data_IF_833118915445
#
_entry.id   IF_833118915445
#
_cell.length_a   1.000
_cell.length_b   1.000
_cell.length_c   1.000
_cell.angle_alpha   90.00
_cell.angle_beta   90.00
_cell.angle_gamma   90.00
#
_symmetry.space_group_name_H-M   'P 1'
#
loop_
_entity.id
_entity.type
_entity.pdbx_description
1 polymer ?
2 non-polymer ?
3 non-polymer ?
4 water ?
#
# COMPACT_ATOMS: atom_id res chain seq x y z
N UNK A 39 -8.32 9.18 -20.97
CA UNK A 39 -9.48 9.72 -21.73
C UNK A 39 -9.05 10.22 -23.12
N UNK A 40 -8.23 9.41 -23.80
CA UNK A 40 -7.52 9.79 -25.05
C UNK A 40 -6.21 10.54 -24.74
N UNK A 41 -6.11 11.04 -23.50
CA UNK A 41 -4.97 11.80 -22.93
C UNK A 41 -3.61 11.14 -23.15
N UNK A 42 -2.64 11.95 -23.56
CA UNK A 42 -1.29 11.47 -23.81
C UNK A 42 -0.52 11.64 -22.51
N UNK A 43 0.06 10.55 -21.99
CA UNK A 43 0.72 10.61 -20.67
C UNK A 43 2.21 10.57 -20.78
N UNK A 44 2.87 11.66 -20.41
CA UNK A 44 4.32 11.75 -20.56
C UNK A 44 4.99 11.98 -19.23
N UNK A 45 5.97 11.14 -18.92
CA UNK A 45 6.71 11.31 -17.70
C UNK A 45 7.94 12.15 -18.00
N UNK A 46 8.21 13.15 -17.17
CA UNK A 46 9.48 13.89 -17.11
C UNK A 46 10.45 13.27 -16.07
N UNK A 47 11.49 12.59 -16.54
CA UNK A 47 12.47 11.93 -15.71
C UNK A 47 13.76 12.71 -15.69
N UNK A 48 14.61 12.39 -14.72
CA UNK A 48 15.92 13.02 -14.58
C UNK A 48 16.42 13.12 -13.13
N UNK A 49 17.73 13.33 -12.97
CA UNK A 49 18.28 13.43 -11.62
C UNK A 49 17.78 14.67 -10.86
N UNK A 50 18.01 14.65 -9.57
CA UNK A 50 17.73 15.76 -8.69
C UNK A 50 18.38 17.00 -9.27
N UNK A 51 17.59 18.09 -9.29
CA UNK A 51 17.99 19.42 -9.73
C UNK A 51 18.46 19.52 -11.17
N UNK A 52 17.97 18.65 -12.04
CA UNK A 52 18.23 18.82 -13.47
C UNK A 52 17.32 19.89 -14.03
N UNK A 53 16.14 20.06 -13.46
CA UNK A 53 15.27 21.15 -13.92
C UNK A 53 13.92 20.66 -14.41
N UNK A 54 13.43 19.57 -13.81
CA UNK A 54 12.12 19.02 -14.14
C UNK A 54 10.97 19.98 -13.83
N UNK A 55 10.96 20.48 -12.59
CA UNK A 55 9.98 21.46 -12.14
C UNK A 55 10.07 22.74 -13.00
N UNK A 56 11.30 23.11 -13.39
CA UNK A 56 11.54 24.25 -14.27
C UNK A 56 10.85 23.98 -15.61
N UNK A 57 11.18 22.83 -16.20
CA UNK A 57 10.64 22.39 -17.47
C UNK A 57 9.13 22.23 -17.44
N UNK A 58 8.61 21.53 -16.44
CA UNK A 58 7.22 21.16 -16.48
C UNK A 58 6.39 22.43 -16.49
N UNK A 59 6.81 23.40 -15.67
CA UNK A 59 6.08 24.63 -15.45
C UNK A 59 6.09 25.51 -16.69
N UNK A 60 7.18 25.43 -17.45
CA UNK A 60 7.29 26.01 -18.77
C UNK A 60 6.25 25.37 -19.70
N UNK A 61 6.22 24.04 -19.73
CA UNK A 61 5.37 23.34 -20.68
C UNK A 61 3.91 23.68 -20.45
N UNK A 62 3.45 23.64 -19.21
CA UNK A 62 2.06 23.98 -18.92
C UNK A 62 1.59 25.40 -19.34
N UNK A 63 2.53 26.31 -19.61
CA UNK A 63 2.20 27.70 -19.93
C UNK A 63 1.99 27.90 -21.43
N UNK A 64 2.54 26.97 -22.19
CA UNK A 64 2.54 27.07 -23.63
C UNK A 64 1.23 26.54 -24.18
N UNK A 65 0.46 25.80 -23.39
CA UNK A 65 -0.83 25.31 -23.89
C UNK A 65 -1.90 25.03 -22.84
N UNK A 66 -3.16 25.01 -23.29
CA UNK A 66 -4.29 24.58 -22.44
C UNK A 66 -4.69 23.17 -22.80
N UNK A 67 -3.92 22.53 -23.68
CA UNK A 67 -4.04 21.11 -23.91
C UNK A 67 -3.05 20.38 -23.01
N UNK A 68 -2.24 21.17 -22.30
CA UNK A 68 -1.07 20.70 -21.57
C UNK A 68 -1.24 20.95 -20.04
N UNK A 69 -1.37 19.89 -19.25
CA UNK A 69 -1.35 20.06 -17.79
C UNK A 69 -0.21 19.28 -17.11
N UNK A 70 -0.06 19.49 -15.80
CA UNK A 70 1.03 18.87 -15.07
C UNK A 70 0.55 18.13 -13.80
N UNK A 71 1.21 17.01 -13.47
CA UNK A 71 1.22 16.50 -12.11
C UNK A 71 2.60 16.64 -11.41
N UNK A 72 2.70 17.57 -10.45
CA UNK A 72 3.94 17.80 -9.74
C UNK A 72 4.21 16.62 -8.83
N UNK A 73 5.48 16.34 -8.64
CA UNK A 73 5.92 15.21 -7.79
C UNK A 73 5.59 15.43 -6.33
N UNK A 74 4.70 14.62 -5.76
CA UNK A 74 4.34 14.73 -4.36
C UNK A 74 5.52 15.03 -3.43
N UNK A 75 6.65 14.38 -3.65
CA UNK A 75 7.76 14.57 -2.74
C UNK A 75 8.28 16.00 -2.77
N UNK A 76 8.07 16.67 -3.90
CA UNK A 76 8.49 18.05 -4.04
C UNK A 76 7.56 18.95 -3.23
N UNK A 77 6.27 18.65 -3.25
CA UNK A 77 5.32 19.44 -2.47
C UNK A 77 5.60 19.23 -0.98
N UNK A 78 6.04 18.01 -0.64
CA UNK A 78 6.42 17.70 0.72
C UNK A 78 7.63 18.53 1.09
N UNK A 79 8.53 18.74 0.12
CA UNK A 79 9.85 19.38 0.35
C UNK A 79 9.68 20.85 0.72
N UNK A 80 9.29 21.03 1.99
CA UNK A 80 8.94 22.32 2.59
C UNK A 80 10.02 22.74 3.60
N UNK A 90 -4.83 26.19 7.79
CA UNK A 90 -4.83 24.72 7.72
C UNK A 90 -3.93 24.21 6.59
N UNK A 91 -3.23 23.11 6.85
CA UNK A 91 -2.46 22.38 5.82
C UNK A 91 -3.03 20.96 5.67
N UNK A 92 -2.91 20.38 4.47
CA UNK A 92 -3.42 19.04 4.15
C UNK A 92 -2.87 17.93 5.05
N UNK A 93 -3.62 16.83 5.20
CA UNK A 93 -3.22 15.75 6.13
C UNK A 93 -2.09 14.90 5.53
N UNK A 94 -1.87 15.10 4.23
CA UNK A 94 -0.82 14.40 3.50
C UNK A 94 0.56 15.02 3.65
N UNK A 95 0.61 16.35 3.70
CA UNK A 95 1.88 17.09 3.84
C UNK A 95 2.47 17.01 5.23
N UNK A 96 1.58 17.04 6.23
CA UNK A 96 1.86 16.72 7.64
C UNK A 96 2.57 15.38 7.63
N UNK A 97 1.90 14.38 7.05
CA UNK A 97 2.48 13.05 6.91
C UNK A 97 3.77 13.04 6.11
N UNK A 98 3.76 13.72 4.97
CA UNK A 98 4.94 13.83 4.11
C UNK A 98 6.09 14.62 4.73
N UNK A 99 5.75 15.78 5.32
CA UNK A 99 6.73 16.58 6.07
C UNK A 99 7.50 15.75 7.10
N UNK A 100 6.78 15.00 7.92
CA UNK A 100 7.48 14.19 8.93
C UNK A 100 8.36 13.08 8.36
N UNK A 101 7.73 12.18 7.62
CA UNK A 101 8.45 11.07 7.04
C UNK A 101 9.68 11.52 6.20
N UNK A 102 9.53 12.65 5.51
CA UNK A 102 10.63 13.25 4.74
C UNK A 102 11.85 13.69 5.60
N UNK A 103 11.61 14.25 6.78
CA UNK A 103 12.72 14.66 7.66
C UNK A 103 13.27 13.45 8.41
N UNK A 104 12.36 12.54 8.74
CA UNK A 104 12.66 11.25 9.39
C UNK A 104 13.63 10.46 8.50
N UNK A 105 13.40 10.53 7.19
CA UNK A 105 14.30 9.94 6.21
C UNK A 105 15.71 10.55 6.16
N UNK A 106 15.81 11.87 6.31
CA UNK A 106 17.12 12.58 6.39
C UNK A 106 17.90 12.12 7.61
N UNK A 107 17.20 12.01 8.74
CA UNK A 107 17.83 11.68 10.01
C UNK A 107 18.31 10.26 10.11
N UNK A 108 17.64 9.34 9.39
CA UNK A 108 17.78 7.92 9.64
C UNK A 108 17.28 7.06 8.47
N UNK A 109 17.98 7.14 7.32
CA UNK A 109 17.39 6.53 6.13
C UNK A 109 17.12 5.05 6.35
N UNK A 110 17.85 4.43 7.26
CA UNK A 110 17.74 2.99 7.40
C UNK A 110 16.46 2.63 8.14
N UNK A 111 16.00 3.52 9.01
CA UNK A 111 14.72 3.36 9.67
C UNK A 111 13.48 3.68 8.84
N UNK A 112 13.61 4.51 7.80
CA UNK A 112 12.42 5.11 7.20
C UNK A 112 12.12 4.92 5.70
N UNK A 113 13.10 4.49 4.92
CA UNK A 113 12.98 4.31 3.46
C UNK A 113 11.80 3.47 3.00
N UNK A 114 11.51 2.36 3.66
CA UNK A 114 10.34 1.56 3.19
C UNK A 114 9.07 2.40 3.32
N UNK A 115 8.92 2.97 4.51
CA UNK A 115 7.76 3.73 4.84
C UNK A 115 7.58 4.91 3.90
N UNK A 116 8.68 5.62 3.66
CA UNK A 116 8.69 6.77 2.81
C UNK A 116 8.45 6.47 1.36
N UNK A 117 9.10 5.41 0.86
CA UNK A 117 8.84 4.93 -0.50
C UNK A 117 7.37 4.57 -0.75
N UNK A 118 6.79 3.74 0.10
CA UNK A 118 5.35 3.36 -0.04
C UNK A 118 4.34 4.53 0.02
N UNK A 119 4.70 5.58 0.74
CA UNK A 119 3.85 6.76 0.89
C UNK A 119 4.06 7.72 -0.27
N UNK A 120 5.30 7.83 -0.73
CA UNK A 120 5.65 8.62 -1.91
C UNK A 120 4.90 8.11 -3.12
N UNK A 121 4.93 6.81 -3.28
CA UNK A 121 4.32 6.21 -4.43
C UNK A 121 2.78 6.30 -4.36
N UNK A 122 2.21 5.99 -3.21
CA UNK A 122 0.77 6.09 -2.98
C UNK A 122 0.30 7.49 -3.35
N UNK A 123 1.03 8.51 -2.90
CA UNK A 123 0.68 9.89 -3.06
C UNK A 123 0.72 10.27 -4.51
N UNK A 124 1.66 9.66 -5.21
CA UNK A 124 1.76 9.79 -6.65
C UNK A 124 0.56 9.13 -7.35
N UNK A 125 0.38 7.83 -7.17
CA UNK A 125 -0.75 7.09 -7.78
C UNK A 125 -2.11 7.86 -7.74
N UNK A 126 -2.43 8.43 -6.57
CA UNK A 126 -3.71 9.09 -6.32
C UNK A 126 -3.77 10.49 -6.95
N UNK A 127 -2.63 11.16 -7.04
CA UNK A 127 -2.52 12.46 -7.69
C UNK A 127 -2.59 12.40 -9.22
N UNK A 128 -1.95 11.39 -9.81
CA UNK A 128 -1.95 11.14 -11.23
C UNK A 128 -3.33 10.67 -11.69
N UNK A 129 -3.95 9.79 -10.90
CA UNK A 129 -5.36 9.42 -11.17
C UNK A 129 -6.38 10.58 -11.02
N UNK A 130 -6.06 11.60 -10.22
CA UNK A 130 -6.98 12.69 -10.02
C UNK A 130 -6.78 13.84 -11.00
N UNK A 131 -5.64 13.85 -11.68
CA UNK A 131 -5.41 14.76 -12.81
C UNK A 131 -6.11 14.21 -14.02
N UNK A 132 -5.95 12.91 -14.25
CA UNK A 132 -6.74 12.24 -15.26
C UNK A 132 -8.23 12.63 -15.19
N UNK A 133 -8.82 12.49 -14.01
CA UNK A 133 -10.27 12.65 -13.83
C UNK A 133 -10.75 14.08 -13.60
N UNK A 134 -10.05 15.06 -14.18
CA UNK A 134 -10.42 16.46 -13.93
C UNK A 134 -9.46 17.55 -14.35
N UNK A 135 -8.36 17.17 -15.00
CA UNK A 135 -7.50 18.12 -15.70
C UNK A 135 -7.83 17.90 -17.17
N UNK A 136 -7.44 18.85 -18.04
CA UNK A 136 -7.61 18.69 -19.50
C UNK A 136 -9.05 18.30 -19.79
N UNK A 137 -9.90 18.84 -18.95
CA UNK A 137 -11.32 18.83 -19.16
C UNK A 137 -11.54 20.18 -19.83
N UNK A 138 -11.83 20.21 -21.13
CA UNK A 138 -11.60 19.12 -22.07
C UNK A 138 -11.04 19.78 -23.34
N UNK A 139 -10.33 18.99 -24.13
CA UNK A 139 -9.35 19.48 -25.09
C UNK A 139 -9.39 18.61 -26.33
N UNK A 140 -8.60 18.96 -27.35
CA UNK A 140 -8.52 18.11 -28.58
C UNK A 140 -7.22 17.30 -28.55
N UNK A 141 -6.18 17.91 -27.97
CA UNK A 141 -4.85 17.32 -27.95
C UNK A 141 -4.29 17.18 -26.52
N UNK A 142 -5.05 16.57 -25.59
CA UNK A 142 -4.63 16.78 -24.19
C UNK A 142 -3.38 15.97 -23.80
N UNK A 143 -2.43 16.65 -23.16
CA UNK A 143 -1.21 16.04 -22.66
C UNK A 143 -1.11 16.32 -21.18
N UNK A 144 -0.79 15.30 -20.40
CA UNK A 144 -0.53 15.50 -18.98
C UNK A 144 0.94 15.10 -18.81
N UNK A 145 1.75 16.00 -18.24
CA UNK A 145 3.14 15.74 -18.00
C UNK A 145 3.34 15.32 -16.54
N UNK A 146 3.66 14.05 -16.30
CA UNK A 146 3.87 13.56 -14.92
C UNK A 146 5.23 14.06 -14.47
N UNK A 147 5.35 14.71 -13.32
CA UNK A 147 6.70 15.07 -12.88
C UNK A 147 7.26 13.84 -12.15
N UNK A 148 8.19 13.09 -12.77
CA UNK A 148 8.52 11.70 -12.39
C UNK A 148 7.28 10.77 -12.45
N UNK A 149 7.40 9.52 -12.02
CA UNK A 149 6.44 8.45 -12.32
C UNK A 149 6.61 7.29 -11.31
N UNK A 150 5.61 6.40 -11.14
CA UNK A 150 5.75 5.25 -10.22
C UNK A 150 6.92 4.36 -10.64
N UNK A 151 7.51 4.63 -11.80
CA UNK A 151 8.62 3.82 -12.23
C UNK A 151 9.94 4.37 -11.74
N UNK A 152 10.12 5.69 -11.70
CA UNK A 152 11.33 6.18 -11.00
C UNK A 152 11.22 6.00 -9.50
N UNK A 153 10.01 5.95 -8.96
CA UNK A 153 9.84 5.69 -7.53
C UNK A 153 10.66 4.43 -7.10
N UNK A 154 10.47 3.36 -7.87
CA UNK A 154 10.99 2.05 -7.63
C UNK A 154 12.35 1.72 -8.27
N UNK A 155 12.55 2.13 -9.51
CA UNK A 155 13.70 1.66 -10.25
C UNK A 155 14.83 2.68 -10.13
N UNK A 156 14.56 3.84 -9.51
CA UNK A 156 15.67 4.73 -9.14
C UNK A 156 15.81 4.74 -7.62
N UNK A 157 14.84 5.31 -6.93
CA UNK A 157 15.06 5.65 -5.52
C UNK A 157 15.03 4.46 -4.55
N UNK A 158 14.02 3.60 -4.66
CA UNK A 158 13.78 2.50 -3.76
C UNK A 158 14.94 1.56 -3.95
N UNK A 159 15.21 1.25 -5.20
CA UNK A 159 16.35 0.48 -5.59
C UNK A 159 17.65 1.10 -5.04
N UNK A 160 17.80 2.42 -5.21
CA UNK A 160 18.99 3.11 -4.66
C UNK A 160 19.13 2.92 -3.17
N UNK A 161 18.03 3.04 -2.43
CA UNK A 161 18.06 2.85 -0.99
C UNK A 161 18.39 1.42 -0.58
N UNK A 162 17.88 0.44 -1.33
CA UNK A 162 18.16 -0.96 -1.08
C UNK A 162 19.62 -1.26 -1.32
N UNK A 163 20.11 -0.85 -2.49
CA UNK A 163 21.50 -1.08 -2.89
C UNK A 163 22.48 -0.34 -1.97
N UNK A 164 22.01 0.72 -1.31
CA UNK A 164 22.78 1.38 -0.27
C UNK A 164 22.40 0.89 1.15
N UNK A 165 21.64 -0.20 1.24
CA UNK A 165 21.27 -0.85 2.53
C UNK A 165 20.46 -0.02 3.48
N UNK A 166 19.62 0.86 2.94
CA UNK A 166 18.67 1.58 3.77
C UNK A 166 17.35 0.79 3.95
N UNK A 167 17.13 -0.17 3.06
CA UNK A 167 16.07 -1.17 3.20
C UNK A 167 16.75 -2.52 3.13
N UNK A 168 16.27 -3.47 3.94
CA UNK A 168 16.77 -4.85 3.91
C UNK A 168 16.07 -5.61 2.78
N UNK A 169 16.42 -6.88 2.59
CA UNK A 169 15.80 -7.70 1.55
C UNK A 169 14.28 -7.85 1.68
N UNK A 170 13.81 -8.03 2.90
CA UNK A 170 12.39 -8.28 3.18
C UNK A 170 11.63 -7.01 2.83
N UNK A 171 12.18 -5.85 3.19
CA UNK A 171 11.54 -4.56 2.91
C UNK A 171 11.50 -4.26 1.44
N UNK A 172 12.56 -4.62 0.73
CA UNK A 172 12.64 -4.33 -0.71
C UNK A 172 11.66 -5.26 -1.43
N UNK A 173 11.66 -6.52 -1.09
CA UNK A 173 10.75 -7.46 -1.79
C UNK A 173 9.29 -7.19 -1.44
N UNK A 174 9.05 -6.73 -0.21
CA UNK A 174 7.71 -6.29 0.19
C UNK A 174 7.32 -5.08 -0.62
N UNK A 175 8.20 -4.08 -0.68
CA UNK A 175 7.92 -2.93 -1.51
C UNK A 175 7.65 -3.34 -2.95
N UNK A 176 8.48 -4.26 -3.44
CA UNK A 176 8.38 -4.67 -4.82
C UNK A 176 7.10 -5.45 -5.02
N UNK A 177 6.69 -6.16 -3.99
CA UNK A 177 5.43 -6.88 -4.02
C UNK A 177 4.28 -5.87 -3.87
N UNK A 178 4.43 -4.90 -2.94
CA UNK A 178 3.47 -3.82 -2.71
C UNK A 178 3.29 -3.01 -4.00
N UNK A 179 4.41 -2.70 -4.69
CA UNK A 179 4.44 -1.82 -5.89
C UNK A 179 3.75 -2.46 -7.06
N UNK A 180 4.09 -3.73 -7.32
CA UNK A 180 3.42 -4.52 -8.35
C UNK A 180 1.92 -4.42 -8.24
N UNK A 181 1.41 -4.79 -7.07
CA UNK A 181 -0.03 -4.94 -6.88
C UNK A 181 -0.81 -3.60 -6.86
N UNK A 182 -0.31 -2.66 -6.07
CA UNK A 182 -0.84 -1.30 -6.03
C UNK A 182 -0.98 -0.75 -7.43
N UNK A 183 -0.09 -1.17 -8.32
CA UNK A 183 -0.13 -0.68 -9.70
C UNK A 183 -1.28 -1.28 -10.51
N UNK A 184 -1.56 -2.56 -10.32
CA UNK A 184 -2.55 -3.30 -11.14
C UNK A 184 -3.99 -2.99 -10.84
N UNK A 185 -4.26 -2.76 -9.57
CA UNK A 185 -5.60 -2.51 -9.08
C UNK A 185 -6.02 -1.09 -9.35
N UNK A 186 -5.03 -0.22 -9.32
CA UNK A 186 -5.23 1.19 -9.40
C UNK A 186 -4.27 1.65 -10.48
N UNK A 187 -4.32 0.99 -11.62
CA UNK A 187 -3.16 0.94 -12.47
C UNK A 187 -3.11 1.57 -13.83
N UNK A 188 -3.49 0.78 -14.83
CA UNK A 188 -3.04 1.00 -16.20
C UNK A 188 -3.62 2.24 -16.85
N UNK A 189 -4.56 2.90 -16.19
CA UNK A 189 -5.03 4.16 -16.75
C UNK A 189 -3.92 5.24 -16.64
N UNK A 190 -2.75 4.84 -16.12
CA UNK A 190 -1.59 5.72 -16.05
C UNK A 190 -0.45 5.15 -16.89
N UNK A 191 -0.70 4.03 -17.58
CA UNK A 191 0.25 3.55 -18.57
C UNK A 191 0.77 4.75 -19.41
N UNK A 192 2.09 4.77 -19.61
CA UNK A 192 2.84 5.89 -20.19
C UNK A 192 3.01 5.84 -21.70
N UNK A 193 2.63 6.93 -22.37
CA UNK A 193 2.82 7.07 -23.83
C UNK A 193 4.25 7.46 -24.25
N UNK A 194 5.02 8.01 -23.32
CA UNK A 194 6.39 8.43 -23.61
C UNK A 194 7.12 9.00 -22.41
N UNK A 195 8.43 9.04 -22.51
CA UNK A 195 9.23 9.50 -21.42
C UNK A 195 10.20 10.55 -21.96
N UNK A 196 10.26 11.67 -21.25
CA UNK A 196 11.15 12.75 -21.58
C UNK A 196 12.20 12.78 -20.48
N UNK A 197 13.44 12.43 -20.85
CA UNK A 197 14.59 12.40 -19.93
C UNK A 197 15.39 13.69 -19.91
N UNK A 198 15.19 14.51 -18.89
CA UNK A 198 16.03 15.71 -18.68
C UNK A 198 17.41 15.27 -18.14
N UNK A 199 18.25 14.85 -19.08
CA UNK A 199 19.60 14.30 -18.86
C UNK A 199 20.55 15.41 -18.46
N UNK A 200 21.66 15.06 -17.84
CA UNK A 200 22.64 16.04 -17.34
C UNK A 200 23.71 15.27 -16.57
N UNK A 201 24.96 15.71 -16.72
CA UNK A 201 26.03 15.17 -15.90
C UNK A 201 25.67 15.42 -14.42
N UNK A 202 26.09 14.51 -13.52
CA UNK A 202 25.78 14.72 -12.11
C UNK A 202 26.41 15.98 -11.51
N UNK A 203 27.43 16.53 -12.16
CA UNK A 203 28.09 17.71 -11.63
C UNK A 203 27.34 18.97 -12.05
N UNK A 204 26.62 18.92 -13.17
CA UNK A 204 25.63 19.96 -13.46
C UNK A 204 24.51 20.05 -12.39
N UNK A 205 24.20 18.93 -11.71
CA UNK A 205 23.07 18.91 -10.74
C UNK A 205 23.36 19.56 -9.38
N UNK A 206 24.56 19.34 -8.83
CA UNK A 206 24.92 19.95 -7.50
C UNK A 206 25.16 21.45 -7.63
N UNK A 207 25.73 21.84 -8.77
CA UNK A 207 25.74 23.22 -9.23
C UNK A 207 24.32 23.76 -8.99
N UNK A 208 23.32 23.11 -9.60
CA UNK A 208 21.91 23.54 -9.48
C UNK A 208 21.32 23.39 -8.09
N UNK A 209 21.76 22.38 -7.34
CA UNK A 209 21.42 22.27 -5.90
C UNK A 209 21.90 23.53 -5.17
N UNK A 210 23.23 23.74 -5.20
CA UNK A 210 23.85 24.98 -4.78
C UNK A 210 23.10 26.18 -5.36
N UNK A 211 22.65 26.07 -6.62
CA UNK A 211 21.94 27.18 -7.28
C UNK A 211 20.52 27.41 -6.75
N UNK A 212 19.93 26.42 -6.07
CA UNK A 212 18.51 26.49 -5.74
C UNK A 212 18.29 27.15 -4.38
N UNK A 213 19.39 27.37 -3.65
CA UNK A 213 19.35 27.91 -2.29
C UNK A 213 18.49 27.08 -1.33
N UNK A 214 18.85 25.81 -1.19
CA UNK A 214 18.19 24.92 -0.23
C UNK A 214 19.29 24.33 0.68
N UNK A 215 19.19 24.56 1.98
CA UNK A 215 20.27 24.21 2.91
C UNK A 215 20.55 22.71 3.10
N UNK A 216 19.47 21.94 3.30
CA UNK A 216 19.51 20.46 3.49
C UNK A 216 20.14 19.68 2.35
N UNK A 217 20.16 20.28 1.16
CA UNK A 217 20.64 19.62 -0.04
C UNK A 217 22.14 19.90 -0.30
N UNK A 218 22.64 21.03 0.22
CA UNK A 218 24.06 21.37 0.03
C UNK A 218 24.93 20.18 0.41
N UNK A 219 24.40 19.36 1.32
CA UNK A 219 25.10 18.21 1.86
C UNK A 219 25.16 16.98 0.97
N UNK A 220 24.44 17.00 -0.16
CA UNK A 220 24.32 15.81 -1.04
C UNK A 220 25.66 15.52 -1.75
N UNK A 221 26.22 14.31 -1.58
CA UNK A 221 27.53 14.07 -2.21
C UNK A 221 27.47 13.84 -3.70
N UNK A 222 28.57 14.13 -4.37
CA UNK A 222 28.72 13.86 -5.79
C UNK A 222 28.50 12.39 -6.13
N UNK A 223 28.95 11.51 -5.24
CA UNK A 223 28.84 10.08 -5.49
C UNK A 223 27.38 9.63 -5.44
N UNK A 224 26.59 10.20 -4.53
CA UNK A 224 25.14 9.91 -4.50
C UNK A 224 24.42 10.32 -5.79
N UNK A 225 24.64 11.57 -6.22
CA UNK A 225 24.07 12.02 -7.49
C UNK A 225 24.57 11.14 -8.62
N UNK A 226 25.85 10.77 -8.53
CA UNK A 226 26.43 9.90 -9.53
C UNK A 226 25.81 8.52 -9.44
N UNK A 227 25.39 8.13 -8.23
CA UNK A 227 24.65 6.88 -8.08
C UNK A 227 23.32 7.06 -8.77
N UNK A 228 22.56 8.10 -8.40
CA UNK A 228 21.27 8.35 -9.07
C UNK A 228 21.42 8.45 -10.57
N UNK A 229 22.40 9.24 -11.01
CA UNK A 229 22.61 9.50 -12.45
C UNK A 229 22.77 8.22 -13.25
N UNK A 230 23.63 7.33 -12.78
CA UNK A 230 23.95 6.11 -13.53
C UNK A 230 22.70 5.22 -13.72
N UNK A 231 21.90 5.09 -12.67
CA UNK A 231 20.63 4.36 -12.73
C UNK A 231 19.67 4.95 -13.76
N UNK A 232 19.73 6.27 -13.94
CA UNK A 232 18.92 6.96 -14.97
C UNK A 232 19.46 6.62 -16.37
N UNK A 233 20.77 6.48 -16.53
CA UNK A 233 21.34 6.15 -17.89
C UNK A 233 21.01 4.71 -18.34
N UNK A 234 21.03 3.75 -17.42
CA UNK A 234 20.73 2.36 -17.78
C UNK A 234 19.25 2.13 -18.13
N UNK A 235 18.35 2.71 -17.33
CA UNK A 235 16.93 2.77 -17.67
C UNK A 235 16.65 3.53 -18.99
N UNK A 236 17.26 4.70 -19.15
CA UNK A 236 16.77 5.67 -20.17
C UNK A 236 17.73 6.05 -21.30
N UNK A 237 19.01 5.72 -21.16
CA UNK A 237 19.96 5.97 -22.24
C UNK A 237 20.37 4.69 -22.93
N UNK A 238 20.70 3.67 -22.14
CA UNK A 238 21.05 2.35 -22.65
C UNK A 238 19.91 1.33 -22.73
N UNK A 239 18.78 1.66 -22.08
CA UNK A 239 17.57 0.82 -22.08
C UNK A 239 17.85 -0.64 -21.73
N UNK A 240 18.81 -0.83 -20.84
CA UNK A 240 19.21 -2.16 -20.36
C UNK A 240 18.42 -2.61 -19.12
N UNK A 241 17.98 -1.65 -18.30
CA UNK A 241 17.15 -2.01 -17.16
C UNK A 241 15.87 -2.58 -17.72
N UNK A 242 15.69 -3.87 -17.45
CA UNK A 242 14.44 -4.56 -17.73
C UNK A 242 13.62 -4.51 -16.46
N UNK A 243 12.40 -4.01 -16.59
CA UNK A 243 11.47 -3.81 -15.47
C UNK A 243 10.44 -4.94 -15.53
N UNK A 244 9.61 -5.10 -14.50
CA UNK A 244 8.56 -6.11 -14.57
C UNK A 244 7.38 -5.67 -15.46
N UNK A 245 7.56 -4.55 -16.14
CA UNK A 245 6.48 -3.98 -16.95
C UNK A 245 6.78 -4.15 -18.42
N UNK A 246 5.88 -4.88 -19.10
CA UNK A 246 6.16 -5.33 -20.47
C UNK A 246 6.22 -4.11 -21.37
N UNK A 247 5.15 -3.33 -21.35
CA UNK A 247 4.98 -2.24 -22.30
C UNK A 247 6.10 -1.19 -22.23
N UNK A 248 6.83 -1.17 -21.12
CA UNK A 248 7.86 -0.13 -20.87
C UNK A 248 9.02 -0.23 -21.81
N UNK A 249 9.57 -1.45 -21.94
CA UNK A 249 10.66 -1.77 -22.88
C UNK A 249 10.42 -1.15 -24.28
N UNK A 250 9.15 -1.00 -24.62
CA UNK A 250 8.73 -0.36 -25.89
C UNK A 250 7.91 0.92 -25.69
N UNK A 251 8.31 1.67 -24.66
CA UNK A 251 7.89 3.05 -24.51
C UNK A 251 8.98 3.96 -25.16
N UNK A 252 8.55 4.94 -25.97
CA UNK A 252 9.48 5.83 -26.65
C UNK A 252 10.06 6.87 -25.66
N UNK A 253 11.35 7.16 -25.82
CA UNK A 253 12.07 8.02 -24.87
C UNK A 253 12.67 9.15 -25.65
N UNK A 254 12.56 10.36 -25.08
CA UNK A 254 13.14 11.55 -25.62
C UNK A 254 14.17 12.05 -24.65
N UNK A 255 15.40 12.17 -25.12
CA UNK A 255 16.49 12.61 -24.32
C UNK A 255 16.94 14.02 -24.65
N UNK A 256 16.84 14.90 -23.65
CA UNK A 256 17.23 16.29 -23.75
C UNK A 256 18.39 16.60 -22.81
N UNK A 257 19.31 17.43 -23.30
CA UNK A 257 20.43 17.85 -22.50
C UNK A 257 20.03 19.16 -21.86
N UNK A 258 20.01 19.20 -20.54
CA UNK A 258 19.66 20.42 -19.80
C UNK A 258 20.87 21.08 -19.12
N UNK A 259 22.06 20.66 -19.53
CA UNK A 259 23.31 21.28 -19.03
C UNK A 259 23.33 22.78 -19.31
N UNK A 260 23.17 23.13 -20.59
CA UNK A 260 22.98 24.51 -20.99
C UNK A 260 21.68 25.02 -20.36
N UNK A 261 21.81 25.95 -19.42
CA UNK A 261 20.65 26.60 -18.81
C UNK A 261 19.58 27.01 -19.86
N UNK A 262 18.32 26.63 -19.62
CA UNK A 262 17.33 26.71 -20.65
C UNK A 262 16.27 27.72 -20.25
N UNK A 263 16.26 28.10 -18.97
CA UNK A 263 15.11 28.78 -18.37
C UNK A 263 14.61 30.05 -19.08
N UNK A 264 15.45 30.64 -19.93
CA UNK A 264 15.09 31.80 -20.73
C UNK A 264 15.10 31.42 -22.21
N UNK A 265 15.75 30.28 -22.50
CA UNK A 265 16.19 29.85 -23.82
C UNK A 265 15.80 28.38 -24.08
N UNK A 266 14.49 28.15 -24.17
CA UNK A 266 13.99 26.78 -24.16
C UNK A 266 13.28 26.28 -25.42
N UNK A 267 13.39 27.04 -26.51
CA UNK A 267 12.53 26.77 -27.67
C UNK A 267 12.89 25.53 -28.44
N UNK A 268 14.18 25.27 -28.54
CA UNK A 268 14.65 24.10 -29.25
C UNK A 268 14.29 22.85 -28.46
N UNK A 269 14.23 22.98 -27.14
CA UNK A 269 13.91 21.87 -26.26
C UNK A 269 12.40 21.63 -26.45
N UNK A 270 11.59 22.69 -26.31
CA UNK A 270 10.17 22.59 -26.65
C UNK A 270 9.83 22.02 -28.06
N UNK A 271 10.68 22.26 -29.07
CA UNK A 271 10.37 21.78 -30.44
C UNK A 271 10.47 20.28 -30.47
N UNK A 272 11.51 19.76 -29.79
CA UNK A 272 11.64 18.30 -29.67
C UNK A 272 10.47 17.63 -28.95
N UNK A 273 9.94 18.26 -27.90
CA UNK A 273 8.72 17.76 -27.25
C UNK A 273 7.60 17.74 -28.27
N UNK A 274 7.37 18.87 -28.96
CA UNK A 274 6.25 18.93 -29.91
C UNK A 274 6.38 17.93 -31.02
N UNK A 275 7.56 17.84 -31.59
CA UNK A 275 7.91 16.81 -32.59
C UNK A 275 7.84 15.36 -32.02
N UNK A 276 8.31 15.18 -30.80
CA UNK A 276 8.11 13.93 -30.04
C UNK A 276 6.62 13.65 -29.85
N UNK A 277 5.83 14.68 -29.53
CA UNK A 277 4.39 14.50 -29.28
C UNK A 277 3.55 14.11 -30.48
N UNK A 278 3.99 14.52 -31.67
CA UNK A 278 3.29 14.19 -32.90
C UNK A 278 3.57 12.73 -33.30
N UNK A 279 4.77 12.23 -32.99
CA UNK A 279 5.11 10.83 -33.27
C UNK A 279 4.33 9.84 -32.42
N UNK A 280 3.80 10.27 -31.28
CA UNK A 280 3.13 9.32 -30.38
C UNK A 280 1.70 9.00 -30.81
N UNK B 39 -23.35 -8.73 -3.88
CA UNK B 39 -24.01 -9.55 -4.94
C UNK B 39 -22.91 -10.22 -5.77
N UNK B 40 -23.03 -11.51 -6.07
CA UNK B 40 -24.05 -12.42 -5.52
C UNK B 40 -23.37 -13.61 -4.78
N UNK B 41 -22.08 -13.45 -4.45
CA UNK B 41 -21.43 -14.21 -3.38
C UNK B 41 -21.59 -13.38 -2.08
N UNK B 42 -22.22 -13.93 -1.04
CA UNK B 42 -22.32 -13.20 0.23
C UNK B 42 -20.96 -13.28 0.91
N UNK B 43 -20.55 -12.19 1.57
CA UNK B 43 -19.25 -12.11 2.29
C UNK B 43 -19.45 -11.97 3.75
N UNK B 44 -18.87 -12.89 4.52
CA UNK B 44 -19.08 -12.88 5.96
C UNK B 44 -17.73 -13.09 6.63
N UNK B 45 -17.39 -12.19 7.54
CA UNK B 45 -16.12 -12.21 8.24
C UNK B 45 -16.31 -12.93 9.58
N UNK B 46 -15.41 -13.85 9.94
CA UNK B 46 -15.40 -14.46 11.28
C UNK B 46 -14.31 -13.73 12.11
N UNK B 47 -14.76 -13.10 13.20
CA UNK B 47 -13.98 -12.26 14.06
C UNK B 47 -13.87 -12.90 15.43
N UNK B 48 -12.69 -12.75 16.06
CA UNK B 48 -12.35 -13.38 17.34
C UNK B 48 -10.93 -13.14 17.83
N UNK B 49 -10.80 -12.90 19.12
CA UNK B 49 -9.50 -12.97 19.80
C UNK B 49 -8.55 -14.09 19.31
N UNK B 50 -7.27 -13.92 19.62
CA UNK B 50 -6.26 -14.85 19.15
C UNK B 50 -6.60 -16.21 19.78
N UNK B 51 -6.63 -17.28 18.96
CA UNK B 51 -7.05 -18.61 19.42
C UNK B 51 -8.44 -18.69 20.07
N UNK B 52 -9.35 -17.79 19.70
CA UNK B 52 -10.77 -17.88 20.11
C UNK B 52 -11.51 -19.08 19.49
N UNK B 53 -10.93 -19.69 18.47
CA UNK B 53 -11.59 -20.80 17.78
C UNK B 53 -12.00 -20.57 16.34
N UNK B 54 -11.53 -19.48 15.74
CA UNK B 54 -11.84 -19.13 14.33
C UNK B 54 -11.36 -20.14 13.30
N UNK B 55 -10.08 -20.51 13.37
CA UNK B 55 -9.52 -21.43 12.41
C UNK B 55 -10.39 -22.68 12.38
N UNK B 56 -10.73 -23.14 13.57
CA UNK B 56 -11.45 -24.39 13.80
C UNK B 56 -12.93 -24.29 13.39
N UNK B 57 -13.54 -23.13 13.63
CA UNK B 57 -14.90 -22.95 13.16
C UNK B 57 -15.02 -22.87 11.63
N UNK B 58 -14.01 -22.34 10.94
CA UNK B 58 -14.12 -22.24 9.48
C UNK B 58 -13.64 -23.53 8.83
N UNK B 59 -12.84 -24.32 9.54
CA UNK B 59 -12.43 -25.62 9.03
C UNK B 59 -13.64 -26.57 9.09
N UNK B 60 -14.50 -26.34 10.08
CA UNK B 60 -15.70 -27.13 10.28
C UNK B 60 -16.82 -26.68 9.34
N UNK B 61 -17.05 -25.37 9.29
CA UNK B 61 -17.95 -24.77 8.31
C UNK B 61 -17.69 -25.12 6.84
N UNK B 62 -16.43 -25.11 6.38
CA UNK B 62 -16.20 -25.32 4.95
C UNK B 62 -16.84 -26.62 4.41
N UNK B 63 -16.81 -27.67 5.23
CA UNK B 63 -17.19 -29.05 4.86
C UNK B 63 -18.70 -29.30 4.73
N UNK B 64 -19.51 -28.32 5.09
CA UNK B 64 -20.92 -28.53 5.38
C UNK B 64 -21.80 -28.22 4.20
N UNK B 65 -21.22 -27.54 3.21
CA UNK B 65 -21.99 -27.07 2.09
C UNK B 65 -20.99 -26.78 1.02
N UNK B 66 -21.23 -27.38 -0.15
CA UNK B 66 -20.36 -27.21 -1.31
C UNK B 66 -20.35 -25.79 -1.76
N UNK B 67 -21.40 -25.06 -1.38
CA UNK B 67 -21.59 -23.63 -1.65
C UNK B 67 -20.91 -22.68 -0.65
N UNK B 68 -20.22 -23.25 0.31
CA UNK B 68 -19.56 -22.48 1.35
C UNK B 68 -18.07 -22.66 1.15
N UNK B 69 -17.31 -21.57 1.12
CA UNK B 69 -15.84 -21.64 1.09
C UNK B 69 -15.24 -20.67 2.12
N UNK B 70 -14.02 -20.98 2.55
CA UNK B 70 -13.31 -20.22 3.54
C UNK B 70 -12.09 -19.50 2.94
N UNK B 71 -11.80 -18.28 3.42
CA UNK B 71 -10.54 -17.60 3.08
C UNK B 71 -9.74 -17.29 4.36
N UNK B 72 -8.80 -18.18 4.75
CA UNK B 72 -8.04 -17.90 5.95
C UNK B 72 -7.16 -16.66 5.74
N UNK B 73 -6.68 -16.07 6.82
CA UNK B 73 -5.82 -14.91 6.64
C UNK B 73 -4.35 -15.29 6.39
N UNK B 74 -3.63 -14.44 5.65
CA UNK B 74 -2.18 -14.55 5.55
C UNK B 74 -1.52 -14.86 6.89
N UNK B 75 -1.73 -14.01 7.87
CA UNK B 75 -0.94 -14.14 9.10
C UNK B 75 -1.02 -15.55 9.63
N UNK B 76 -2.25 -16.09 9.68
CA UNK B 76 -2.54 -17.35 10.32
C UNK B 76 -1.64 -18.36 9.70
N UNK B 77 -1.43 -18.20 8.40
CA UNK B 77 -0.73 -19.19 7.62
C UNK B 77 0.79 -19.01 7.64
N UNK B 78 1.28 -17.77 7.83
CA UNK B 78 2.73 -17.47 7.98
C UNK B 78 3.35 -18.24 9.13
N UNK B 79 2.56 -18.40 10.20
CA UNK B 79 3.06 -18.66 11.56
C UNK B 79 3.62 -20.08 11.80
N UNK B 80 4.04 -20.74 10.72
CA UNK B 80 4.48 -22.15 10.71
C UNK B 80 5.46 -22.43 9.56
N UNK B 90 10.98 -24.35 -1.57
CA UNK B 90 10.74 -22.97 -1.96
C UNK B 90 9.30 -22.50 -1.61
N UNK B 91 9.19 -21.48 -0.75
CA UNK B 91 7.87 -20.88 -0.44
C UNK B 91 7.55 -19.78 -1.46
N UNK B 92 6.33 -19.22 -1.46
CA UNK B 92 6.04 -18.10 -2.35
C UNK B 92 6.79 -16.88 -1.84
N UNK B 93 6.81 -15.83 -2.65
CA UNK B 93 7.40 -14.56 -2.26
C UNK B 93 6.78 -14.20 -0.91
N UNK B 94 5.44 -14.00 -0.92
CA UNK B 94 4.67 -13.66 0.28
C UNK B 94 4.96 -14.57 1.48
N UNK B 95 4.96 -15.87 1.24
CA UNK B 95 5.38 -16.88 2.22
C UNK B 95 6.75 -16.64 2.83
N UNK B 96 7.77 -16.40 1.99
CA UNK B 96 9.12 -16.01 2.46
C UNK B 96 9.16 -14.66 3.24
N UNK B 97 8.49 -13.63 2.72
CA UNK B 97 8.35 -12.32 3.35
C UNK B 97 7.52 -12.31 4.59
N UNK B 98 6.42 -13.07 4.57
CA UNK B 98 5.53 -13.09 5.70
C UNK B 98 6.13 -13.76 6.92
N UNK B 99 6.84 -14.86 6.70
CA UNK B 99 7.54 -15.51 7.83
C UNK B 99 8.51 -14.50 8.42
N UNK B 100 9.27 -13.85 7.55
CA UNK B 100 10.28 -12.89 7.97
C UNK B 100 9.68 -11.74 8.77
N UNK B 101 8.70 -11.02 8.22
CA UNK B 101 8.16 -9.89 8.96
C UNK B 101 7.44 -10.28 10.29
N UNK B 102 6.84 -11.47 10.35
CA UNK B 102 6.33 -11.95 11.64
C UNK B 102 7.45 -12.07 12.68
N UNK B 103 8.54 -12.73 12.28
CA UNK B 103 9.67 -12.99 13.15
C UNK B 103 10.35 -11.70 13.61
N UNK B 104 10.40 -10.71 12.72
CA UNK B 104 11.01 -9.43 13.04
C UNK B 104 10.14 -8.59 13.94
N UNK B 105 8.84 -8.64 13.69
CA UNK B 105 7.77 -8.01 14.47
C UNK B 105 7.72 -8.56 15.89
N UNK B 106 7.84 -9.88 16.01
CA UNK B 106 8.02 -10.49 17.34
C UNK B 106 9.21 -9.88 18.06
N UNK B 107 10.36 -9.79 17.38
CA UNK B 107 11.58 -9.29 18.01
C UNK B 107 11.56 -7.82 18.32
N UNK B 108 10.91 -7.01 17.47
CA UNK B 108 10.82 -5.57 17.72
C UNK B 108 9.60 -4.94 17.07
N UNK B 109 8.44 -4.97 17.76
CA UNK B 109 7.26 -4.35 17.17
C UNK B 109 7.41 -2.88 16.78
N UNK B 110 8.06 -2.04 17.60
CA UNK B 110 8.06 -0.58 17.34
C UNK B 110 8.96 -0.18 16.15
N UNK B 111 9.63 -1.17 15.60
CA UNK B 111 10.35 -1.01 14.36
C UNK B 111 9.59 -1.62 13.18
N UNK B 112 8.83 -2.70 13.44
CA UNK B 112 8.20 -3.48 12.35
C UNK B 112 6.67 -3.46 12.22
N UNK B 113 5.95 -2.72 13.06
CA UNK B 113 4.47 -2.71 13.02
C UNK B 113 3.89 -2.13 11.75
N UNK B 114 4.29 -0.91 11.41
CA UNK B 114 3.82 -0.34 10.14
C UNK B 114 4.07 -1.34 9.02
N UNK B 115 5.26 -1.93 8.98
CA UNK B 115 5.61 -2.75 7.84
C UNK B 115 4.78 -4.02 7.81
N UNK B 116 4.72 -4.73 8.94
CA UNK B 116 3.85 -5.87 9.08
C UNK B 116 2.43 -5.52 8.71
N UNK B 117 1.92 -4.50 9.35
CA UNK B 117 0.51 -4.18 9.19
C UNK B 117 0.17 -3.77 7.78
N UNK B 118 1.15 -3.26 7.02
CA UNK B 118 0.85 -2.91 5.64
C UNK B 118 0.82 -4.19 4.82
N UNK B 119 1.79 -5.05 5.06
CA UNK B 119 1.85 -6.22 4.22
C UNK B 119 0.77 -7.22 4.59
N UNK B 120 0.37 -7.22 5.85
CA UNK B 120 -0.68 -8.13 6.28
C UNK B 120 -2.01 -7.81 5.61
N UNK B 121 -2.34 -6.53 5.56
CA UNK B 121 -3.62 -6.13 5.04
C UNK B 121 -3.69 -6.17 3.50
N UNK B 122 -2.59 -5.83 2.85
CA UNK B 122 -2.40 -6.03 1.42
C UNK B 122 -2.63 -7.47 0.94
N UNK B 123 -2.03 -8.44 1.63
CA UNK B 123 -2.11 -9.85 1.25
C UNK B 123 -3.48 -10.47 1.57
N UNK B 124 -4.11 -9.96 2.62
CA UNK B 124 -5.45 -10.36 2.99
C UNK B 124 -6.42 -9.91 1.92
N UNK B 125 -6.24 -8.69 1.42
CA UNK B 125 -7.05 -8.23 0.30
C UNK B 125 -6.83 -9.09 -0.95
N UNK B 126 -5.56 -9.47 -1.18
CA UNK B 126 -5.20 -10.22 -2.35
C UNK B 126 -5.71 -11.64 -2.24
N UNK B 127 -5.73 -12.21 -1.02
CA UNK B 127 -6.22 -13.56 -0.84
C UNK B 127 -7.73 -13.60 -1.04
N UNK B 128 -8.41 -12.56 -0.62
CA UNK B 128 -9.86 -12.52 -0.67
C UNK B 128 -10.34 -12.11 -2.05
N UNK B 129 -9.49 -11.39 -2.78
CA UNK B 129 -9.79 -11.04 -4.16
C UNK B 129 -9.77 -12.28 -5.00
N UNK B 130 -8.71 -13.08 -4.85
CA UNK B 130 -8.61 -14.34 -5.56
C UNK B 130 -9.96 -15.05 -5.48
N UNK B 131 -10.25 -15.58 -4.29
CA UNK B 131 -11.50 -16.28 -4.02
C UNK B 131 -12.75 -15.64 -4.59
N UNK B 132 -12.95 -14.35 -4.35
CA UNK B 132 -14.11 -13.64 -4.90
C UNK B 132 -14.09 -13.59 -6.44
N UNK B 133 -12.94 -13.87 -7.04
CA UNK B 133 -12.76 -13.85 -8.52
C UNK B 133 -12.77 -15.22 -9.18
N UNK B 134 -12.42 -16.26 -8.42
CA UNK B 134 -12.23 -17.60 -8.98
C UNK B 134 -13.15 -18.68 -8.44
N UNK B 135 -13.57 -18.54 -7.17
CA UNK B 135 -14.31 -19.60 -6.48
C UNK B 135 -15.82 -19.35 -6.56
N UNK B 136 -16.61 -20.39 -6.27
CA UNK B 136 -18.08 -20.33 -6.22
C UNK B 136 -18.67 -19.76 -7.51
N UNK B 137 -17.87 -19.85 -8.58
CA UNK B 137 -18.04 -19.07 -9.78
C UNK B 137 -19.51 -18.86 -10.03
N UNK B 138 -20.23 -19.93 -10.32
CA UNK B 138 -21.67 -19.91 -10.15
C UNK B 138 -22.22 -21.22 -9.59
N UNK B 139 -22.73 -21.11 -8.36
CA UNK B 139 -23.25 -22.22 -7.55
C UNK B 139 -24.49 -21.70 -6.83
N UNK B 140 -25.38 -22.62 -6.44
CA UNK B 140 -26.75 -22.26 -5.98
C UNK B 140 -26.82 -21.03 -5.05
N UNK B 141 -26.22 -21.11 -3.87
CA UNK B 141 -26.27 -20.00 -2.90
C UNK B 141 -24.91 -19.81 -2.23
N UNK B 142 -24.02 -19.05 -2.89
CA UNK B 142 -22.62 -18.87 -2.46
C UNK B 142 -22.52 -17.92 -1.29
N UNK B 143 -21.77 -18.35 -0.28
CA UNK B 143 -21.42 -17.52 0.86
C UNK B 143 -19.95 -17.79 1.09
N UNK B 144 -19.16 -16.73 1.16
CA UNK B 144 -17.74 -16.89 1.43
C UNK B 144 -17.43 -16.44 2.88
N UNK B 145 -16.75 -17.30 3.65
CA UNK B 145 -16.36 -16.96 5.03
C UNK B 145 -14.90 -16.45 5.09
N UNK B 146 -14.72 -15.22 5.57
CA UNK B 146 -13.34 -14.61 5.71
C UNK B 146 -12.85 -14.84 7.13
N UNK B 147 -11.69 -15.49 7.32
CA UNK B 147 -11.03 -15.38 8.61
C UNK B 147 -10.54 -13.95 8.82
N UNK B 148 -11.29 -13.21 9.64
CA UNK B 148 -11.02 -11.80 9.92
C UNK B 148 -11.18 -10.92 8.66
N UNK B 149 -11.08 -9.61 8.82
CA UNK B 149 -11.31 -8.67 7.76
C UNK B 149 -10.27 -7.53 7.81
N UNK B 150 -10.54 -6.47 7.04
CA UNK B 150 -9.59 -5.38 6.85
C UNK B 150 -9.90 -4.35 7.91
N UNK B 151 -11.10 -4.46 8.47
CA UNK B 151 -11.43 -3.72 9.68
C UNK B 151 -10.79 -4.37 10.92
N UNK B 152 -10.79 -5.70 11.01
CA UNK B 152 -9.93 -6.29 12.05
C UNK B 152 -8.48 -5.81 11.91
N UNK B 153 -7.88 -5.97 10.73
CA UNK B 153 -6.53 -5.47 10.50
C UNK B 153 -6.31 -4.08 11.08
N UNK B 154 -7.22 -3.17 10.75
CA UNK B 154 -7.13 -1.78 11.14
C UNK B 154 -7.57 -1.49 12.57
N UNK B 155 -8.73 -1.96 12.96
CA UNK B 155 -9.38 -1.41 14.14
C UNK B 155 -9.15 -2.24 15.37
N UNK B 156 -8.53 -3.39 15.21
CA UNK B 156 -8.17 -4.22 16.36
C UNK B 156 -6.65 -4.19 16.43
N UNK B 157 -6.00 -4.53 15.33
CA UNK B 157 -4.56 -4.81 15.38
C UNK B 157 -3.67 -3.61 15.17
N UNK B 158 -3.96 -2.80 14.15
CA UNK B 158 -3.15 -1.64 13.89
C UNK B 158 -3.43 -0.67 15.04
N UNK B 159 -4.70 -0.37 15.24
CA UNK B 159 -5.15 0.51 16.30
C UNK B 159 -4.47 0.18 17.62
N UNK B 160 -4.46 -1.10 17.97
CA UNK B 160 -3.88 -1.49 19.25
C UNK B 160 -2.38 -1.26 19.38
N UNK B 161 -1.62 -1.55 18.33
CA UNK B 161 -0.18 -1.32 18.33
C UNK B 161 0.16 0.16 18.40
N UNK B 162 -0.69 1.01 17.82
CA UNK B 162 -0.47 2.45 17.94
C UNK B 162 -0.66 2.86 19.41
N UNK B 163 -1.74 2.37 20.03
CA UNK B 163 -1.99 2.52 21.46
C UNK B 163 -0.89 1.90 22.35
N UNK B 164 -0.26 0.81 21.89
CA UNK B 164 0.88 0.20 22.58
C UNK B 164 2.20 0.90 22.25
N UNK B 165 2.13 2.01 21.50
CA UNK B 165 3.30 2.83 21.17
C UNK B 165 4.27 2.09 20.27
N UNK B 166 3.74 1.07 19.59
CA UNK B 166 4.50 0.32 18.60
C UNK B 166 4.43 1.00 17.24
N UNK B 167 3.48 1.90 17.07
CA UNK B 167 3.34 2.70 15.87
C UNK B 167 3.24 4.10 16.40
N UNK B 168 4.14 4.99 15.92
CA UNK B 168 4.12 6.43 16.23
C UNK B 168 3.05 7.11 15.34
N UNK B 169 2.70 8.39 15.63
CA UNK B 169 1.53 9.06 15.01
C UNK B 169 1.58 9.09 13.49
N UNK B 170 2.75 9.37 12.95
CA UNK B 170 2.92 9.46 11.51
C UNK B 170 2.67 8.12 10.81
N UNK B 171 3.13 7.02 11.42
CA UNK B 171 2.93 5.69 10.90
C UNK B 171 1.46 5.38 10.89
N UNK B 172 0.81 5.66 12.01
CA UNK B 172 -0.61 5.37 12.16
C UNK B 172 -1.46 6.29 11.27
N UNK B 173 -1.01 7.51 11.04
CA UNK B 173 -1.72 8.40 10.11
C UNK B 173 -1.61 7.90 8.67
N UNK B 174 -0.38 7.52 8.30
CA UNK B 174 -0.09 6.99 7.00
C UNK B 174 -0.80 5.67 6.80
N UNK B 175 -0.82 4.83 7.85
CA UNK B 175 -1.44 3.56 7.73
C UNK B 175 -2.91 3.73 7.39
N UNK B 176 -3.55 4.71 8.02
CA UNK B 176 -4.97 4.87 7.81
C UNK B 176 -5.26 5.48 6.45
N UNK B 177 -4.48 6.48 6.08
CA UNK B 177 -4.68 7.11 4.78
C UNK B 177 -4.81 6.03 3.74
N UNK B 178 -3.73 5.29 3.55
CA UNK B 178 -3.61 4.17 2.64
C UNK B 178 -4.71 3.13 2.75
N UNK B 179 -5.22 2.89 3.96
CA UNK B 179 -6.29 1.91 4.19
C UNK B 179 -7.62 2.51 3.69
N UNK B 180 -7.83 3.76 4.07
CA UNK B 180 -9.03 4.50 3.74
C UNK B 180 -9.14 4.57 2.25
N UNK B 181 -8.16 5.25 1.64
CA UNK B 181 -8.21 5.53 0.21
C UNK B 181 -8.29 4.28 -0.65
N UNK B 182 -7.54 3.25 -0.25
CA UNK B 182 -7.43 2.00 -1.01
C UNK B 182 -8.69 1.10 -0.91
N UNK B 183 -9.09 0.66 0.29
CA UNK B 183 -10.32 -0.13 0.41
C UNK B 183 -11.50 0.53 -0.34
N UNK B 184 -11.42 1.86 -0.45
CA UNK B 184 -12.39 2.74 -1.11
C UNK B 184 -12.38 2.72 -2.63
N UNK B 185 -11.39 2.04 -3.23
CA UNK B 185 -11.21 2.09 -4.68
C UNK B 185 -12.06 1.01 -5.30
N UNK B 186 -12.03 -0.17 -4.67
CA UNK B 186 -12.97 -1.23 -5.01
C UNK B 186 -14.01 -1.29 -3.91
N UNK B 187 -15.02 -0.44 -4.08
CA UNK B 187 -15.97 -0.04 -3.03
C UNK B 187 -17.17 -0.92 -2.71
N UNK B 188 -17.65 -1.70 -3.67
CA UNK B 188 -18.73 -2.65 -3.45
C UNK B 188 -18.17 -4.02 -3.07
N UNK B 189 -16.91 -4.21 -3.40
CA UNK B 189 -16.33 -5.52 -3.62
C UNK B 189 -16.00 -6.34 -2.37
N UNK B 190 -15.12 -5.85 -1.51
CA UNK B 190 -14.76 -6.64 -0.33
C UNK B 190 -15.69 -6.36 0.84
N UNK B 191 -16.59 -5.39 0.67
CA UNK B 191 -17.59 -5.06 1.66
C UNK B 191 -18.40 -6.27 2.19
N UNK B 192 -18.61 -6.28 3.50
CA UNK B 192 -19.19 -7.45 4.15
C UNK B 192 -20.71 -7.45 4.09
N UNK B 193 -21.33 -8.64 3.98
CA UNK B 193 -22.78 -8.75 4.20
C UNK B 193 -23.11 -9.10 5.67
N UNK B 194 -22.13 -9.67 6.37
CA UNK B 194 -22.32 -9.96 7.78
C UNK B 194 -20.99 -10.14 8.49
N UNK B 195 -21.05 -10.20 9.81
CA UNK B 195 -19.96 -10.45 10.67
C UNK B 195 -20.46 -11.54 11.63
N UNK B 196 -19.64 -12.55 11.86
CA UNK B 196 -19.90 -13.42 12.95
C UNK B 196 -18.77 -13.21 13.94
N UNK B 197 -19.13 -12.83 15.17
CA UNK B 197 -18.21 -12.62 16.27
C UNK B 197 -18.16 -13.83 17.17
N UNK B 198 -17.00 -14.43 17.33
CA UNK B 198 -16.80 -15.46 18.35
C UNK B 198 -16.32 -14.85 19.66
N UNK B 199 -17.20 -14.81 20.64
CA UNK B 199 -16.87 -14.29 21.95
C UNK B 199 -16.30 -15.42 22.81
N UNK B 200 -14.96 -15.40 22.91
CA UNK B 200 -14.21 -16.21 23.88
C UNK B 200 -13.52 -15.28 24.91
N UNK B 201 -13.21 -15.81 26.10
CA UNK B 201 -12.54 -14.98 27.13
C UNK B 201 -11.00 -15.04 26.94
N UNK B 202 -10.27 -14.01 27.42
CA UNK B 202 -8.82 -14.14 27.33
C UNK B 202 -8.30 -15.40 28.00
N UNK B 203 -8.87 -15.76 29.16
CA UNK B 203 -8.46 -17.00 29.82
C UNK B 203 -8.71 -18.17 28.88
N UNK B 204 -9.95 -18.29 28.40
CA UNK B 204 -10.30 -19.31 27.39
C UNK B 204 -9.29 -19.26 26.23
N UNK B 205 -9.22 -18.11 25.53
CA UNK B 205 -8.23 -17.94 24.44
C UNK B 205 -6.81 -18.26 24.96
N UNK B 206 -6.53 -17.87 26.20
CA UNK B 206 -5.27 -18.23 26.87
C UNK B 206 -5.16 -19.74 27.07
N UNK B 207 -6.16 -20.31 27.73
CA UNK B 207 -6.28 -21.75 27.97
C UNK B 207 -6.20 -22.50 26.65
N UNK B 208 -6.41 -21.76 25.55
CA UNK B 208 -6.41 -22.32 24.21
C UNK B 208 -5.16 -22.07 23.41
N UNK B 209 -4.48 -20.92 23.60
CA UNK B 209 -3.14 -20.73 22.97
C UNK B 209 -2.22 -21.80 23.58
N UNK B 210 -2.58 -22.18 24.81
CA UNK B 210 -2.11 -23.38 25.49
C UNK B 210 -2.26 -24.59 24.56
N UNK B 211 -3.49 -25.11 24.45
CA UNK B 211 -3.77 -26.38 23.71
C UNK B 211 -3.28 -26.34 22.27
N UNK B 212 -2.88 -25.17 21.79
CA UNK B 212 -2.36 -25.02 20.45
C UNK B 212 -0.85 -25.14 20.48
N UNK B 213 -0.29 -24.94 21.67
CA UNK B 213 1.13 -25.18 21.98
C UNK B 213 2.24 -24.69 21.04
N UNK B 214 1.91 -23.86 20.04
CA UNK B 214 2.92 -23.14 19.26
C UNK B 214 3.90 -22.49 20.24
N UNK B 215 5.18 -22.40 19.86
CA UNK B 215 6.20 -21.88 20.77
C UNK B 215 6.19 -20.36 20.96
N UNK B 216 6.47 -19.62 19.90
CA UNK B 216 6.39 -18.13 19.87
C UNK B 216 5.06 -17.56 20.36
N UNK B 217 4.14 -18.48 20.68
CA UNK B 217 2.82 -18.12 21.15
C UNK B 217 2.68 -18.32 22.65
N UNK B 218 3.61 -19.04 23.25
CA UNK B 218 3.64 -19.12 24.71
C UNK B 218 4.15 -17.78 25.23
N UNK B 219 4.97 -17.13 24.40
CA UNK B 219 5.39 -15.74 24.60
C UNK B 219 4.30 -14.66 24.62
N UNK B 220 3.08 -15.05 24.26
CA UNK B 220 1.93 -14.13 24.31
C UNK B 220 1.44 -14.02 25.77
N UNK B 221 1.43 -12.80 26.33
CA UNK B 221 0.96 -12.57 27.71
C UNK B 221 -0.55 -12.46 27.78
N UNK B 222 -1.12 -12.59 28.98
CA UNK B 222 -2.57 -12.56 29.16
C UNK B 222 -3.14 -11.17 29.05
N UNK B 223 -2.30 -10.16 29.31
CA UNK B 223 -2.80 -8.79 29.34
C UNK B 223 -2.88 -8.21 27.92
N UNK B 224 -2.13 -8.80 27.00
CA UNK B 224 -2.30 -8.49 25.58
C UNK B 224 -3.70 -8.93 25.15
N UNK B 225 -4.08 -10.14 25.56
CA UNK B 225 -5.42 -10.66 25.23
C UNK B 225 -6.54 -9.79 25.78
N UNK B 226 -6.30 -9.13 26.91
CA UNK B 226 -7.36 -8.32 27.52
C UNK B 226 -7.80 -7.07 26.75
N UNK B 227 -6.87 -6.43 26.03
CA UNK B 227 -7.21 -5.23 25.25
C UNK B 227 -7.78 -5.59 23.87
N UNK B 228 -7.45 -6.77 23.35
CA UNK B 228 -8.07 -7.21 22.08
C UNK B 228 -9.55 -7.52 22.35
N UNK B 229 -9.79 -8.19 23.47
CA UNK B 229 -11.15 -8.45 23.94
C UNK B 229 -11.94 -7.16 24.06
N UNK B 230 -11.34 -6.21 24.76
CA UNK B 230 -11.95 -4.94 25.03
C UNK B 230 -12.28 -4.23 23.73
N UNK B 231 -11.48 -4.47 22.70
CA UNK B 231 -11.63 -3.91 21.36
C UNK B 231 -12.70 -4.62 20.49
N UNK B 232 -12.77 -5.95 20.55
CA UNK B 232 -13.83 -6.68 19.83
C UNK B 232 -15.18 -6.36 20.51
N UNK B 233 -15.21 -6.37 21.85
CA UNK B 233 -16.45 -6.08 22.58
C UNK B 233 -16.92 -4.68 22.22
N UNK B 234 -16.00 -3.71 22.30
CA UNK B 234 -16.28 -2.33 21.97
C UNK B 234 -16.68 -2.12 20.51
N UNK B 235 -16.02 -2.83 19.59
CA UNK B 235 -16.42 -2.67 18.17
C UNK B 235 -17.72 -3.46 17.82
N UNK B 236 -17.74 -4.74 18.13
CA UNK B 236 -18.80 -5.63 17.60
C UNK B 236 -20.02 -5.79 18.51
N UNK B 237 -19.82 -5.85 19.82
CA UNK B 237 -20.92 -6.00 20.77
C UNK B 237 -21.44 -4.63 21.23
N UNK B 238 -20.63 -3.92 22.03
CA UNK B 238 -21.01 -2.57 22.53
C UNK B 238 -21.33 -1.60 21.40
N UNK B 239 -20.56 -1.66 20.31
CA UNK B 239 -20.65 -0.73 19.15
C UNK B 239 -20.34 0.73 19.45
N UNK B 240 -19.37 0.93 20.33
CA UNK B 240 -18.82 2.26 20.62
C UNK B 240 -17.86 2.79 19.52
N UNK B 241 -17.31 1.89 18.70
CA UNK B 241 -16.19 2.23 17.83
C UNK B 241 -16.60 2.99 16.59
N UNK B 242 -15.94 4.12 16.35
CA UNK B 242 -16.19 4.87 15.13
C UNK B 242 -15.18 4.44 14.08
N UNK B 243 -15.66 4.25 12.86
CA UNK B 243 -14.87 3.68 11.78
C UNK B 243 -15.11 4.61 10.61
N UNK B 244 -14.27 4.55 9.60
CA UNK B 244 -14.39 5.43 8.45
C UNK B 244 -14.99 4.71 7.24
N UNK B 245 -15.82 3.70 7.54
CA UNK B 245 -16.59 2.95 6.54
C UNK B 245 -18.01 2.89 7.08
N UNK B 246 -18.84 3.80 6.59
CA UNK B 246 -20.13 4.15 7.25
C UNK B 246 -21.08 2.98 7.46
N UNK B 247 -21.09 2.05 6.50
CA UNK B 247 -21.98 0.90 6.52
C UNK B 247 -21.69 -0.14 7.65
N UNK B 248 -20.52 -0.09 8.27
CA UNK B 248 -20.22 -0.93 9.46
C UNK B 248 -21.19 -0.70 10.62
N UNK B 249 -22.07 0.31 10.50
CA UNK B 249 -23.19 0.58 11.42
C UNK B 249 -24.48 -0.19 11.06
N UNK B 250 -24.74 -0.35 9.77
CA UNK B 250 -25.92 -1.07 9.29
C UNK B 250 -25.72 -2.59 9.40
N UNK B 251 -24.58 -3.08 8.88
CA UNK B 251 -24.23 -4.52 8.84
C UNK B 251 -24.65 -5.34 10.08
N UNK B 252 -25.40 -6.44 9.85
CA UNK B 252 -25.74 -7.37 10.89
C UNK B 252 -24.50 -8.09 11.46
N UNK B 253 -24.55 -8.38 12.77
CA UNK B 253 -23.49 -9.04 13.50
C UNK B 253 -24.13 -10.18 14.25
N UNK B 254 -23.58 -11.39 14.10
CA UNK B 254 -24.02 -12.51 14.90
C UNK B 254 -22.95 -12.76 15.92
N UNK B 255 -23.32 -12.68 17.19
CA UNK B 255 -22.36 -12.97 18.22
C UNK B 255 -22.61 -14.32 18.81
N UNK B 256 -21.54 -15.10 18.84
CA UNK B 256 -21.57 -16.47 19.33
C UNK B 256 -20.61 -16.66 20.51
N UNK B 257 -21.20 -16.66 21.68
CA UNK B 257 -20.57 -17.08 22.91
C UNK B 257 -19.92 -18.44 22.62
N UNK B 258 -18.60 -18.43 22.42
CA UNK B 258 -17.87 -19.67 22.13
C UNK B 258 -16.89 -20.09 23.23
N UNK B 259 -17.24 -19.82 24.48
CA UNK B 259 -16.38 -20.22 25.59
C UNK B 259 -16.24 -21.75 25.69
N UNK B 260 -17.40 -22.43 25.77
CA UNK B 260 -17.49 -23.90 25.82
C UNK B 260 -16.78 -24.56 24.62
N UNK B 261 -16.22 -25.76 24.80
CA UNK B 261 -15.56 -26.53 23.71
C UNK B 261 -16.60 -26.89 22.62
N UNK B 262 -16.17 -27.13 21.37
CA UNK B 262 -17.11 -27.26 20.27
C UNK B 262 -16.63 -28.01 19.03
N UNK B 263 -15.59 -28.83 19.16
CA UNK B 263 -15.06 -29.63 18.06
C UNK B 263 -16.04 -30.77 17.71
N UNK B 264 -16.58 -31.41 18.73
CA UNK B 264 -17.50 -32.51 18.53
C UNK B 264 -18.91 -32.06 18.92
N UNK B 265 -19.10 -30.78 19.22
CA UNK B 265 -20.44 -30.25 19.48
C UNK B 265 -20.70 -28.88 18.86
N UNK B 266 -20.76 -28.85 17.54
CA UNK B 266 -20.98 -27.57 16.88
C UNK B 266 -22.35 -27.37 16.30
N UNK B 267 -23.28 -28.28 16.55
CA UNK B 267 -24.49 -28.24 15.75
C UNK B 267 -25.28 -27.00 16.03
N UNK B 268 -25.39 -26.66 17.30
CA UNK B 268 -26.14 -25.47 17.71
C UNK B 268 -25.55 -24.19 17.09
N UNK B 269 -24.22 -24.12 17.00
CA UNK B 269 -23.53 -22.95 16.38
C UNK B 269 -23.87 -22.81 14.89
N UNK B 270 -23.65 -23.88 14.13
CA UNK B 270 -23.97 -23.91 12.70
C UNK B 270 -25.45 -23.59 12.54
N UNK B 271 -26.26 -24.13 13.45
CA UNK B 271 -27.67 -23.83 13.46
C UNK B 271 -27.94 -22.34 13.50
N UNK B 272 -27.23 -21.59 14.35
CA UNK B 272 -27.40 -20.14 14.41
C UNK B 272 -26.80 -19.44 13.19
N UNK B 273 -25.69 -19.99 12.72
CA UNK B 273 -25.13 -19.54 11.45
C UNK B 273 -26.13 -19.56 10.28
N UNK B 274 -26.79 -20.70 10.03
CA UNK B 274 -27.77 -20.77 8.95
C UNK B 274 -28.95 -19.77 9.12
N UNK B 275 -29.49 -19.74 10.33
CA UNK B 275 -30.47 -18.75 10.76
C UNK B 275 -30.01 -17.33 10.44
N UNK B 276 -28.80 -17.01 10.86
CA UNK B 276 -28.24 -15.67 10.60
C UNK B 276 -28.26 -15.25 9.13
N UNK B 277 -27.78 -16.14 8.26
CA UNK B 277 -27.70 -15.91 6.82
C UNK B 277 -29.08 -15.78 6.18
N UNK B 278 -30.06 -16.48 6.74
CA UNK B 278 -31.43 -16.45 6.22
C UNK B 278 -32.08 -15.09 6.45
N UNK B 279 -31.45 -14.23 7.25
CA UNK B 279 -31.89 -12.84 7.28
C UNK B 279 -31.01 -11.97 6.40
N UNK B 280 -30.19 -12.55 5.54
CA UNK B 280 -29.29 -11.72 4.74
C UNK B 280 -29.86 -11.45 3.35
#
# INVERSE_FOLDING_TARGET
MGSSHHHHHHSSGLVPRGSHMATPPKRSSPSFSASSEGTRIKKISIEGNIAAGKSTFVNILKQLSEDWEVVPEPVARWSNVQSTQDEFEELTMEQKNGGNVLQMMYEKPERWSFTFQTYACLSRIRAQLASLNGKLKDAEKPVLFFERSVYSDRYIFASNLYESESMNETEWTIYQDWHDWMNNQFGQSLELDGIIYLQATPETCLHRIYLRGRNEEQGIPLEYLEKLHYKHESWLLHRTLKTNFDYLQEVPILTLDVNEDFKDKYESLVEKVKEFLSTL
MGSSHHHHHHSSGLVPRGSHMATPPKRSSPSFSASSEGTRIKKISIEGNIAAGKSTFVNILKQLSEDWEVVPEPVARWSNVQSTQDEFEELTMEQKNGGNVLQMMYEKPERWSFTFQTYACLSRIRAQLASLNGKLKDAEKPVLFFERSVYSDRYIFASNLYESESMNETEWTIYQDWHDWMNNQFGQSLELDGIIYLQATPETCLHRIYLRGRNEEQGIPLEYLEKLHYKHESWLLHRTLKTNFDYLQEVPILTLDVNEDFKDKYESLVEKVKEFLSTL
#
